data_IF_842999379104
#
_entry.id   IF_842999379104
#
_cell.length_a   1.000
_cell.length_b   1.000
_cell.length_c   1.000
_cell.angle_alpha   90.00
_cell.angle_beta   90.00
_cell.angle_gamma   90.00
#
_symmetry.space_group_name_H-M   'P 1'
#
loop_
_entity.id
_entity.type
_entity.pdbx_description
1 polymer ?
#
# COMPACT_ATOMS: atom_id res chain seq x y z
N UNK A 1 -20.31 6.32 -0.88
CA UNK A 1 -20.23 6.02 -2.63
C UNK A 1 -20.29 5.11 -3.06
N UNK A 2 -21.44 5.52 -4.15
CA UNK A 2 -21.92 4.62 -4.83
C UNK A 2 -21.30 4.75 -6.39
N UNK A 3 -20.61 3.60 -6.85
CA UNK A 3 -20.47 3.42 -8.69
C UNK A 3 -21.77 3.83 -9.24
N UNK A 4 -21.93 4.54 -9.85
CA UNK A 4 -23.47 4.74 -11.29
C UNK A 4 -22.86 4.48 -12.01
N UNK A 5 -22.98 3.66 -13.06
CA UNK A 5 -23.24 3.69 -14.68
C UNK A 5 -22.45 2.28 -14.82
N UNK A 6 -22.22 0.85 -14.80
CA UNK A 6 -21.88 -0.04 -15.58
C UNK A 6 -23.39 -0.33 -16.53
N UNK A 7 -23.32 0.32 -17.86
CA UNK A 7 -24.30 -0.02 -18.63
C UNK A 7 -23.39 0.54 -19.89
N UNK A 8 -22.56 -0.46 -20.40
CA UNK A 8 -21.98 0.00 -22.36
C UNK A 8 -20.57 0.01 -21.89
N UNK A 9 -20.01 -0.09 -23.27
CA UNK A 9 -18.82 -0.26 -23.33
C UNK A 9 -18.23 1.22 -23.32
N UNK A 10 -18.63 2.22 -23.40
CA UNK A 10 -18.49 3.52 -23.29
C UNK A 10 -18.36 4.69 -22.20
N UNK A 11 -19.20 3.88 -20.82
CA UNK A 11 -19.68 4.26 -19.85
C UNK A 11 -17.97 5.16 -19.04
N UNK A 12 -17.91 5.99 -19.22
CA UNK A 12 -16.42 6.73 -18.28
C UNK A 12 -17.50 6.44 -16.61
N UNK A 13 -17.36 5.48 -16.06
CA UNK A 13 -17.63 5.42 -14.26
C UNK A 13 -17.50 6.97 -13.63
N UNK A 14 -18.40 7.27 -12.97
CA UNK A 14 -18.66 8.32 -12.37
C UNK A 14 -18.62 8.03 -10.53
N UNK A 15 -18.28 8.59 -9.88
CA UNK A 15 -18.67 8.16 -8.04
C UNK A 15 -19.50 9.03 -7.79
N UNK A 16 -20.53 9.07 -7.43
CA UNK A 16 -22.00 10.03 -6.94
C UNK A 16 -21.74 9.69 -5.35
N UNK A 17 -21.34 10.74 -4.15
CA UNK A 17 -21.64 10.74 -3.08
C UNK A 17 -23.40 10.38 -2.73
N UNK A 18 -23.90 9.16 -1.93
CA UNK A 18 -24.93 9.19 -1.50
C UNK A 18 -25.77 10.38 -0.91
N UNK A 19 -24.73 10.67 0.06
CA UNK A 19 -25.29 11.86 1.09
C UNK A 19 -25.42 13.29 0.58
N UNK A 20 -24.49 13.83 -0.34
CA UNK A 20 -24.40 15.27 -0.77
C UNK A 20 -25.04 15.14 -2.27
N UNK A 21 -24.96 14.10 -2.94
CA UNK A 21 -24.94 14.14 -4.78
C UNK A 21 -23.66 14.80 -5.26
N UNK A 22 -22.63 15.05 -4.78
CA UNK A 22 -21.55 15.16 -5.21
C UNK A 22 -20.66 14.04 -6.27
N UNK A 23 -20.64 14.44 -7.30
CA UNK A 23 -20.08 13.47 -8.03
C UNK A 23 -18.13 13.95 -8.65
N UNK A 24 -17.41 12.65 -8.25
CA UNK A 24 -16.26 12.76 -9.01
C UNK A 24 -16.55 12.09 -10.26
N UNK A 25 -15.42 13.14 -11.28
CA UNK A 25 -15.48 12.88 -12.69
C UNK A 25 -14.20 11.79 -13.14
N UNK A 26 -14.33 11.14 -14.13
CA UNK A 26 -13.19 10.34 -14.43
C UNK A 26 -12.34 10.71 -14.80
N UNK A 27 -12.36 12.48 -14.71
CA UNK A 27 -11.03 12.81 -15.12
C UNK A 27 -9.82 12.92 -14.03
N UNK A 28 -10.53 13.20 -12.69
CA UNK A 28 -9.79 12.93 -11.53
C UNK A 28 -9.66 11.42 -11.16
N UNK A 29 -9.99 10.33 -11.46
CA UNK A 29 -10.58 9.33 -10.63
C UNK A 29 -10.49 8.35 -12.22
N UNK A 30 -9.59 7.68 -12.75
CA UNK A 30 -9.65 6.36 -13.33
C UNK A 30 -10.24 4.72 -12.44
N UNK A 31 -11.24 4.75 -12.92
CA UNK A 31 -12.51 3.66 -12.44
C UNK A 31 -12.50 2.29 -13.15
N UNK A 32 -11.75 2.07 -14.29
CA UNK A 32 -11.66 0.86 -15.05
C UNK A 32 -10.30 0.41 -14.92
N UNK A 33 -9.83 -0.54 -15.65
CA UNK A 33 -8.53 -1.36 -15.88
C UNK A 33 -8.35 -0.48 -17.22
N UNK A 34 -9.28 -0.44 -18.67
CA UNK A 34 -9.26 0.19 -19.66
C UNK A 34 -9.00 2.08 -19.43
N UNK A 35 -9.39 2.65 -18.67
CA UNK A 35 -9.27 3.89 -18.44
C UNK A 35 -7.82 4.08 -18.30
N UNK A 36 -7.50 3.24 -17.05
CA UNK A 36 -6.12 3.36 -16.46
C UNK A 36 -5.26 2.77 -17.93
N UNK A 37 -5.39 2.04 -18.86
CA UNK A 37 -4.37 1.31 -19.57
C UNK A 37 -4.23 2.45 -20.79
N UNK A 38 -5.50 2.94 -21.24
CA UNK A 38 -5.27 4.21 -22.34
C UNK A 38 -4.82 5.39 -21.71
N UNK A 39 -4.78 5.83 -20.30
CA UNK A 39 -4.40 7.05 -19.89
C UNK A 39 -4.21 7.13 -18.45
N UNK A 40 -2.66 6.80 -18.19
CA UNK A 40 -2.46 6.27 -16.96
C UNK A 40 -2.19 7.73 -15.84
N UNK A 41 -2.73 7.22 -14.62
CA UNK A 41 -2.89 7.78 -13.61
C UNK A 41 -1.56 8.44 -12.97
N UNK A 42 -1.52 9.84 -12.34
CA UNK A 42 -0.41 10.44 -11.97
C UNK A 42 0.40 9.41 -10.78
N UNK A 43 -0.92 9.28 -9.60
CA UNK A 43 -0.88 8.36 -8.91
C UNK A 43 -1.51 6.96 -8.74
N UNK A 44 -1.00 5.78 -8.62
CA UNK A 44 -1.37 4.33 -8.63
C UNK A 44 -1.56 4.25 -7.42
N UNK A 45 -2.59 3.95 -6.59
CA UNK A 45 -2.77 2.73 -5.58
C UNK A 45 -2.66 1.64 -5.81
N UNK A 46 -2.17 0.74 -5.31
CA UNK A 46 -1.71 -0.52 -5.44
C UNK A 46 -1.53 -2.13 -4.53
N UNK A 47 -1.29 -3.12 -4.24
CA UNK A 47 -1.11 -4.25 -3.50
C UNK A 47 -0.16 -4.80 -3.75
N UNK A 48 0.96 -5.01 -2.94
CA UNK A 48 2.12 -6.05 -3.58
C UNK A 48 1.62 -7.09 -4.35
N UNK A 49 1.06 -7.45 -4.45
CA UNK A 49 0.64 -8.49 -4.98
C UNK A 49 0.05 -8.44 -6.65
N UNK A 50 -0.77 -7.34 -6.66
CA UNK A 50 -1.19 -6.99 -7.83
C UNK A 50 0.03 -6.43 -8.51
N UNK A 51 1.00 -5.47 -8.25
CA UNK A 51 2.44 -5.34 -8.62
C UNK A 51 3.00 -6.66 -9.30
N UNK A 52 2.85 -7.66 -8.38
CA UNK A 52 3.83 -8.66 -9.05
C UNK A 52 2.84 -9.50 -10.14
N UNK A 53 1.28 -9.21 -9.83
CA UNK A 53 0.97 -10.17 -11.18
C UNK A 53 0.98 -9.26 -12.24
N UNK A 54 0.96 -8.17 -12.22
CA UNK A 54 0.88 -6.87 -13.30
C UNK A 54 2.62 -6.86 -14.07
N UNK A 55 3.40 -6.85 -13.43
CA UNK A 55 4.70 -6.85 -13.96
C UNK A 55 4.57 -7.65 -15.12
N UNK A 56 4.30 -9.00 -15.29
CA UNK A 56 4.32 -10.02 -16.44
C UNK A 56 3.61 -9.18 -17.49
N UNK A 57 1.74 -8.91 -17.49
CA UNK A 57 1.22 -8.66 -18.27
C UNK A 57 1.75 -7.07 -18.76
N UNK A 58 1.95 -7.71 -20.47
CA UNK A 58 2.29 -6.43 -21.64
C UNK A 58 1.47 -5.57 -21.66
N UNK A 59 0.24 -5.55 -21.62
CA UNK A 59 -0.82 -4.65 -21.45
C UNK A 59 -1.04 -3.34 -20.69
N UNK A 60 -0.43 -3.92 -19.00
CA UNK A 60 -0.44 -3.00 -18.18
C UNK A 60 0.85 -2.83 -17.77
N UNK A 61 1.79 -3.19 -17.19
CA UNK A 61 3.00 -2.97 -16.93
C UNK A 61 3.81 -1.42 -17.10
N UNK A 62 3.07 -0.90 -18.31
CA UNK A 62 3.40 -0.01 -18.80
C UNK A 62 3.33 1.52 -17.30
N UNK A 63 2.10 1.31 -16.69
CA UNK A 63 1.62 2.11 -15.42
C UNK A 63 2.56 1.94 -14.51
N UNK A 64 3.71 0.77 -14.31
CA UNK A 64 4.55 1.01 -13.05
C UNK A 64 5.86 1.23 -13.75
N UNK A 65 5.92 1.74 -15.14
CA UNK A 65 7.43 2.27 -15.90
C UNK A 65 8.00 1.11 -16.26
N UNK A 66 7.13 0.38 -17.16
CA UNK A 66 8.07 -0.74 -17.69
C UNK A 66 7.41 -1.15 -19.10
N UNK A 67 7.99 -1.73 -20.03
CA UNK A 67 8.10 -1.63 -21.44
C UNK A 67 8.19 -0.26 -22.10
N UNK A 68 7.70 -0.68 -23.78
CA UNK A 68 7.59 0.50 -24.42
C UNK A 68 6.51 1.12 -24.69
N UNK A 69 5.54 1.23 -23.97
CA UNK A 69 4.53 2.09 -23.06
C UNK A 69 5.04 2.98 -22.16
N UNK A 70 5.68 2.88 -21.91
CA UNK A 70 6.19 3.85 -20.62
C UNK A 70 6.79 5.16 -20.88
N UNK A 71 5.83 6.20 -20.49
CA UNK A 71 6.26 7.38 -21.09
C UNK A 71 7.21 7.50 -19.81
N UNK A 72 7.33 7.10 -18.86
CA UNK A 72 8.21 7.25 -17.70
C UNK A 72 7.77 6.19 -16.37
N UNK A 73 8.87 5.82 -15.48
CA UNK A 73 9.24 4.88 -14.41
C UNK A 73 8.46 6.06 -13.26
N UNK A 74 7.95 5.63 -12.41
CA UNK A 74 7.42 6.45 -11.31
C UNK A 74 8.40 7.03 -10.72
N UNK A 75 8.32 8.33 -10.10
CA UNK A 75 9.48 9.08 -9.68
C UNK A 75 9.59 8.85 -8.00
N UNK A 76 8.15 8.29 -7.26
CA UNK A 76 8.31 8.18 -5.83
C UNK A 76 7.68 6.71 -5.90
N UNK A 77 7.65 5.87 -5.04
CA UNK A 77 7.17 4.59 -4.51
C UNK A 77 7.10 4.92 -3.21
N UNK A 78 5.39 5.03 -2.29
CA UNK A 78 5.37 5.10 -1.04
C UNK A 78 4.95 3.35 -0.63
N UNK A 79 5.72 3.10 0.02
CA UNK A 79 4.88 1.81 1.14
C UNK A 79 4.42 2.42 2.11
N UNK A 80 3.13 2.09 2.32
CA UNK A 80 2.78 1.73 3.67
C UNK A 80 2.62 0.66 4.65
N UNK A 81 2.54 0.69 5.99
CA UNK A 81 2.51 -0.18 6.94
C UNK A 81 3.99 -1.23 6.54
N UNK A 82 4.74 -0.38 6.49
CA UNK A 82 6.28 -1.17 6.31
C UNK A 82 5.95 -2.45 7.71
N UNK A 83 6.07 -1.96 8.79
CA UNK A 83 6.17 -3.24 9.76
C UNK A 83 5.74 -4.61 9.77
N UNK A 84 4.38 -4.08 8.27
CA UNK A 84 3.89 -5.80 8.06
C UNK A 84 4.91 -6.82 6.91
N UNK A 85 5.89 -6.13 6.48
CA UNK A 85 7.04 -6.29 5.39
C UNK A 85 7.76 -7.52 6.18
N UNK A 86 7.13 -8.53 6.95
CA UNK A 86 8.02 -9.37 7.96
C UNK A 86 8.14 -10.41 7.29
N UNK A 87 9.18 -11.54 7.63
CA UNK A 87 9.13 -13.09 7.35
C UNK A 87 8.96 -13.34 5.66
N UNK A 88 8.32 -14.25 5.34
CA UNK A 88 8.16 -14.53 3.87
C UNK A 88 7.34 -13.69 3.06
N UNK A 89 6.77 -13.36 3.24
CA UNK A 89 6.53 -12.20 2.64
C UNK A 89 7.11 -10.57 2.38
N UNK A 90 7.68 -10.30 3.19
CA UNK A 90 8.75 -9.73 3.27
C UNK A 90 9.67 -9.68 2.33
N UNK A 91 10.04 -10.62 2.45
CA UNK A 91 11.15 -11.45 1.30
C UNK A 91 10.88 -11.70 -0.16
N UNK A 92 9.56 -12.11 0.32
CA UNK A 92 8.95 -11.73 -1.67
C UNK A 92 9.08 -10.11 -2.11
N UNK A 93 8.55 -9.34 -1.31
CA UNK A 93 8.40 -7.90 -1.69
C UNK A 93 9.53 -7.17 -2.51
N UNK A 94 10.21 -7.64 -0.97
CA UNK A 94 11.99 -7.35 -1.34
C UNK A 94 12.50 -8.05 -2.88
N UNK A 95 12.62 -8.70 -3.24
CA UNK A 95 12.72 -9.74 -4.58
C UNK A 95 12.05 -8.50 -5.51
N UNK A 96 10.35 -8.57 -5.26
CA UNK A 96 9.99 -7.64 -6.21
C UNK A 96 10.28 -6.41 -6.67
N UNK A 97 10.41 -5.92 -5.82
CA UNK A 97 10.98 -4.38 -5.49
C UNK A 97 12.30 -4.59 -6.55
N UNK A 98 13.24 -5.32 -5.92
CA UNK A 98 14.40 -5.51 -6.29
C UNK A 98 14.35 -5.59 -8.41
N UNK A 99 13.80 -6.36 -8.49
CA UNK A 99 13.59 -6.68 -10.30
C UNK A 99 12.81 -5.50 -10.63
N UNK A 100 11.63 -4.75 -9.90
CA UNK A 100 11.42 -3.67 -10.70
C UNK A 100 12.08 -2.63 -10.84
N UNK A 101 13.11 -2.42 -10.02
CA UNK A 101 14.18 -1.38 -9.41
C UNK A 101 14.96 -1.71 -10.65
N UNK A 102 15.42 -2.62 -11.16
CA UNK A 102 16.30 -2.85 -12.14
C UNK A 102 15.66 -3.11 -13.61
N UNK A 103 14.49 -3.18 -13.91
CA UNK A 103 13.56 -3.84 -15.01
C UNK A 103 13.47 -1.80 -15.36
N UNK A 104 13.09 -0.90 -14.37
CA UNK A 104 12.57 0.57 -14.79
C UNK A 104 13.67 1.04 -15.08
N UNK A 105 14.91 1.33 -14.96
CA UNK A 105 15.99 1.58 -15.21
C UNK A 105 16.07 2.96 -14.75
N UNK A 106 15.48 3.81 -13.62
CA UNK A 106 15.02 4.68 -13.08
C UNK A 106 15.54 4.94 -11.82
N UNK A 107 16.02 6.01 -10.99
CA UNK A 107 16.03 5.90 -9.84
C UNK A 107 14.52 6.95 -9.45
N UNK A 108 14.03 5.94 -8.54
CA UNK A 108 12.84 5.90 -7.52
C UNK A 108 13.38 6.13 -5.88
N UNK A 109 12.40 7.71 -5.92
CA UNK A 109 12.76 7.51 -4.46
C UNK A 109 11.80 6.71 -3.71
N UNK A 110 12.20 5.88 -2.99
CA UNK A 110 11.30 5.06 -1.58
C UNK A 110 10.82 5.52 -0.57
N UNK A 111 9.45 5.58 -0.41
CA UNK A 111 9.46 6.54 1.25
C UNK A 111 8.34 4.98 1.82
N UNK A 112 8.65 5.06 3.35
CA UNK A 112 7.80 3.85 4.26
C UNK A 112 7.35 4.74 4.74
N UNK A 113 6.27 4.53 4.99
CA UNK A 113 5.25 4.61 6.13
C UNK A 113 4.94 3.79 7.25
N UNK A 114 5.28 3.60 8.80
CA UNK A 114 5.02 2.90 9.56
C UNK A 114 4.96 3.25 10.95
N UNK A 115 4.35 2.29 11.85
CA UNK A 115 4.08 2.27 13.09
C UNK A 115 5.43 2.40 13.73
N UNK A 116 5.73 1.77 15.01
CA UNK A 116 7.04 1.55 15.45
C UNK A 116 7.75 0.29 14.93
N UNK A 117 8.98 0.23 14.25
CA UNK A 117 9.86 -0.48 13.93
C UNK A 117 11.20 -0.20 15.03
N UNK A 118 11.36 -1.22 15.34
CA UNK A 118 13.45 -1.22 15.78
C UNK A 118 14.14 -1.36 15.21
N UNK A 119 15.12 -0.59 14.79
CA UNK A 119 15.76 0.33 13.52
C UNK A 119 15.15 -0.01 12.10
N UNK A 120 14.22 0.69 12.22
CA UNK A 120 13.46 1.12 11.04
C UNK A 120 14.17 1.36 9.40
N UNK A 121 15.38 2.05 9.57
CA UNK A 121 16.22 2.45 8.67
C UNK A 121 16.68 1.51 7.71
N UNK A 122 16.82 0.27 8.68
CA UNK A 122 18.04 -0.40 8.84
C UNK A 122 17.21 -1.45 7.96
N UNK A 123 16.22 -2.32 8.31
CA UNK A 123 15.18 -2.67 7.44
C UNK A 123 14.63 -2.35 6.64
N UNK A 124 13.69 -0.85 6.47
CA UNK A 124 13.75 -0.74 4.95
C UNK A 124 14.43 -0.68 3.69
N UNK A 125 16.21 0.01 4.13
CA UNK A 125 17.15 -0.22 3.58
C UNK A 125 17.15 -1.68 2.80
N UNK A 126 16.88 -2.59 3.90
CA UNK A 126 16.89 -4.14 3.65
C UNK A 126 15.80 -4.38 2.20
N UNK A 127 14.68 -4.18 2.97
CA UNK A 127 13.56 -3.84 1.99
C UNK A 127 13.43 -3.94 0.50
N UNK A 128 13.70 -2.46 0.16
CA UNK A 128 13.82 -1.75 -0.95
C UNK A 128 15.46 -2.09 -1.65
N UNK A 129 16.79 -2.34 -1.02
CA UNK A 129 17.55 -3.14 -1.64
C UNK A 129 18.59 -1.76 -1.83
N UNK A 130 18.43 -0.87 -0.40
CA UNK A 130 19.80 0.16 -0.68
C UNK A 130 20.64 0.04 0.19
N UNK A 131 21.80 0.60 0.13
CA UNK A 131 23.01 0.80 1.63
C UNK A 131 21.92 1.91 2.57
N UNK A 132 21.83 1.16 3.47
CA UNK A 132 21.62 1.80 5.75
C UNK A 132 21.93 3.06 5.18
N UNK A 133 23.15 3.65 5.27
CA UNK A 133 23.97 5.42 5.11
C UNK A 133 22.45 6.22 4.17
N UNK A 134 22.09 5.65 3.38
CA UNK A 134 21.07 6.83 2.27
C UNK A 134 19.86 6.71 2.72
N UNK A 135 19.21 6.11 3.58
CA UNK A 135 17.81 5.92 4.33
C UNK A 135 18.04 7.02 5.03
N UNK A 136 17.14 8.16 5.67
CA UNK A 136 16.88 8.79 6.50
C UNK A 136 15.57 8.30 7.19
N UNK A 137 15.73 7.74 8.29
CA UNK A 137 14.36 8.15 9.27
C UNK A 137 14.02 9.59 9.93
N UNK A 138 12.55 9.54 9.54
CA UNK A 138 12.18 10.94 10.08
C UNK A 138 10.91 10.18 11.40
N UNK A 139 11.43 10.41 12.73
CA UNK A 139 10.59 10.43 13.89
C UNK A 139 10.41 11.67 14.58
N UNK A 140 9.21 11.44 15.30
CA UNK A 140 8.50 13.02 16.13
C UNK A 140 9.26 12.86 17.32
N UNK A 141 9.48 14.11 17.57
CA UNK A 141 10.81 14.20 18.52
C UNK A 141 9.85 14.26 20.00
N UNK A 142 10.55 13.32 20.82
CA UNK A 142 10.24 13.14 21.85
C UNK A 142 9.27 14.27 22.84
N UNK A 143 10.18 14.96 23.06
CA UNK A 143 10.04 16.45 23.65
C UNK A 143 8.21 17.24 23.08
N UNK A 144 7.87 16.60 21.90
CA UNK A 144 6.22 17.02 21.29
C UNK A 144 5.86 15.91 21.37
N UNK A 145 6.03 14.85 22.41
CA UNK A 145 4.80 13.78 22.36
C UNK A 145 4.25 14.46 23.78
N UNK A 146 2.71 14.39 23.48
CA UNK A 146 1.55 14.38 24.18
C UNK A 146 1.37 13.41 25.14
N UNK A 147 1.01 12.83 26.06
CA UNK A 147 0.45 11.52 26.72
C UNK A 147 -0.89 11.50 26.71
N UNK A 148 -1.64 11.06 25.53
CA UNK A 148 -3.22 10.86 25.52
C UNK A 148 -3.63 10.07 26.83
N UNK A 149 -3.02 9.44 28.01
CA UNK A 149 -3.78 8.70 28.54
C UNK A 149 -2.73 7.11 28.38
N UNK A 150 -3.50 6.50 29.01
CA UNK A 150 -3.08 4.90 28.98
C UNK A 150 -4.15 3.63 28.34
N UNK A 151 -4.13 3.32 27.14
CA UNK A 151 -4.49 2.00 26.87
C UNK A 151 -4.42 0.79 27.33
N UNK A 152 -5.09 -0.19 28.42
CA UNK A 152 -4.78 -1.03 28.97
C UNK A 152 -5.37 -2.76 27.87
N UNK A 153 -4.16 -3.55 27.74
CA UNK A 153 -4.30 -4.21 26.90
C UNK A 153 -4.38 -5.53 28.41
N UNK A 154 -5.54 -6.55 27.83
CA UNK A 154 -6.09 -7.23 28.89
C UNK A 154 -5.60 -8.36 28.02
N UNK A 155 -4.30 -9.53 27.78
CA UNK A 155 -4.14 -10.27 26.75
C UNK A 155 -4.88 -12.10 27.74
N UNK A 156 -6.16 -12.46 27.37
CA UNK A 156 -6.48 -13.43 28.26
C UNK A 156 -5.94 -14.77 27.32
N UNK A 157 -5.28 -15.56 27.92
CA UNK A 157 -4.96 -16.79 27.51
C UNK A 157 -5.90 -18.32 28.14
N UNK A 158 -6.42 -18.54 26.67
CA UNK A 158 -7.48 -20.16 26.99
C UNK A 158 -6.56 -21.22 27.15
N UNK A 159 -7.28 -22.33 27.58
CA UNK A 159 -7.01 -23.82 26.36
C UNK A 159 -7.36 -23.61 25.20
N UNK A 160 -6.54 -24.15 24.46
CA UNK A 160 -6.90 -24.19 22.94
C UNK A 160 -7.73 -24.98 23.03
N UNK A 161 -8.95 -25.91 23.43
CA UNK A 161 -9.55 -26.91 23.34
C UNK A 161 -10.89 -26.07 23.85
N UNK A 162 -10.93 -24.23 23.99
CA UNK A 162 -12.29 -24.19 24.30
C UNK A 162 -11.94 -22.44 24.07
N UNK A 163 -12.34 -22.44 22.94
CA UNK A 163 -12.37 -21.34 21.82
C UNK A 163 -13.50 -20.44 22.35
N UNK A 164 -14.55 -21.13 23.12
CA UNK A 164 -15.59 -20.22 23.28
C UNK A 164 -15.71 -19.98 24.73
N UNK A 165 -15.10 -20.32 25.67
CA UNK A 165 -14.55 -20.04 27.03
C UNK A 165 -14.31 -18.90 26.99
N UNK A 166 -12.89 -18.53 25.89
CA UNK A 166 -12.14 -17.63 25.90
C UNK A 166 -12.83 -16.23 24.96
N UNK A 167 -13.83 -16.34 24.46
CA UNK A 167 -14.80 -15.84 23.65
C UNK A 167 -15.62 -15.33 24.36
N UNK A 168 -16.41 -16.10 25.32
CA UNK A 168 -17.52 -15.92 26.43
C UNK A 168 -16.63 -14.73 27.93
N UNK A 169 -15.45 -15.17 28.46
CA UNK A 169 -15.01 -14.29 28.94
C UNK A 169 -14.23 -13.15 28.59
N UNK A 170 -14.11 -12.95 27.27
CA UNK A 170 -13.67 -11.67 26.36
C UNK A 170 -14.74 -10.53 26.53
N UNK A 171 -16.01 -11.04 26.34
CA UNK A 171 -17.46 -10.28 26.22
C UNK A 171 -17.80 -9.96 27.75
N UNK A 172 -17.05 -10.76 28.62
CA UNK A 172 -17.38 -10.49 30.24
C UNK A 172 -16.86 -9.11 30.87
N UNK A 173 -15.82 -9.30 30.18
CA UNK A 173 -14.53 -7.96 30.96
C UNK A 173 -14.37 -6.87 29.99
N UNK A 174 -15.44 -6.57 28.88
CA UNK A 174 -15.68 -5.63 28.45
C UNK A 174 -17.09 -4.58 29.04
#
# INVERSE_FOLDING_TARGET
>A
LRLAGAGGPESQGRLTCVTCGHVVESLHLRFTRRSMIEDPPDILFTSVEMMNQRLADSQIRHLFGLGPRASMAPALMLLDEVHLYTGTFGAQTAHLLRRWSHLSRRQTQFVGLSATIADGAAFFASLVGLDRGVVEEIAPNSEHMVSEGAEYMLALRGDPVSQAALLSTSIQAL
#
